data_IF_959420835315
#
_entry.id   IF_959420835315
#
_cell.length_a   1.000
_cell.length_b   1.000
_cell.length_c   1.000
_cell.angle_alpha   90.00
_cell.angle_beta   90.00
_cell.angle_gamma   90.00
#
_symmetry.space_group_name_H-M   'P 1'
#
loop_
_entity.id
_entity.type
_entity.pdbx_description
1 polymer ?
#
# COMPACT_ATOMS: atom_id res chain seq x y z
N UNK A 1 7.98 -24.91 23.93
CA UNK A 1 8.56 -25.21 22.90
C UNK A 1 8.06 -25.74 21.85
N UNK A 2 7.00 -26.87 22.32
CA UNK A 2 5.73 -27.21 21.04
C UNK A 2 5.25 -25.71 20.26
N UNK A 3 4.52 -25.06 20.96
CA UNK A 3 4.08 -23.87 20.12
C UNK A 3 5.15 -23.38 19.18
N UNK A 4 6.87 -23.20 19.63
CA UNK A 4 7.73 -22.86 18.32
C UNK A 4 7.83 -23.23 17.63
N UNK A 5 7.64 -24.69 17.76
CA UNK A 5 8.11 -25.75 16.48
C UNK A 5 6.45 -25.67 15.55
N UNK A 6 5.36 -25.46 16.00
CA UNK A 6 4.17 -25.67 15.47
C UNK A 6 4.52 -24.14 14.63
N UNK A 7 4.65 -22.93 14.99
CA UNK A 7 4.76 -21.55 14.26
C UNK A 7 5.83 -21.84 12.66
N UNK A 8 7.16 -22.77 13.21
CA UNK A 8 7.74 -22.88 12.45
C UNK A 8 7.31 -24.34 10.96
N UNK A 9 6.99 -24.77 11.55
CA UNK A 9 5.57 -25.96 10.46
C UNK A 9 5.10 -25.11 9.92
N UNK A 10 4.22 -24.10 10.55
CA UNK A 10 3.52 -23.54 9.80
C UNK A 10 3.96 -22.67 9.13
N UNK A 11 4.70 -21.68 9.31
CA UNK A 11 5.71 -21.11 8.32
C UNK A 11 6.47 -21.62 7.64
N UNK A 12 6.74 -22.78 7.65
CA UNK A 12 7.66 -23.64 6.22
C UNK A 12 6.33 -24.21 5.29
N UNK A 13 5.14 -24.75 6.10
CA UNK A 13 3.94 -24.98 4.64
C UNK A 13 3.45 -24.06 4.47
N UNK A 14 3.43 -22.69 4.64
CA UNK A 14 3.15 -21.45 4.27
C UNK A 14 4.48 -20.97 3.16
N UNK A 15 5.58 -21.74 3.03
CA UNK A 15 6.30 -20.98 2.23
C UNK A 15 6.07 -22.06 0.93
N UNK A 16 5.87 -21.57 -0.33
CA UNK A 16 5.58 -22.18 -1.41
C UNK A 16 4.40 -22.92 -1.82
N UNK A 17 3.31 -23.12 -1.22
CA UNK A 17 1.91 -23.35 -1.08
C UNK A 17 0.59 -22.73 -0.69
N UNK A 18 0.06 -22.11 -1.74
CA UNK A 18 -1.01 -21.56 -1.60
C UNK A 18 -2.50 -22.57 -1.05
N UNK A 19 -2.41 -23.80 -0.97
CA UNK A 19 -3.43 -24.69 -0.41
C UNK A 19 -3.20 -24.44 0.91
N UNK A 20 -1.95 -24.56 0.90
CA UNK A 20 -1.50 -24.44 2.90
C UNK A 20 -1.87 -23.50 3.10
N UNK A 21 -1.55 -21.95 2.34
CA UNK A 21 -1.78 -20.51 3.09
C UNK A 21 -4.12 -20.39 2.74
N UNK A 22 -4.63 -21.00 2.31
CA UNK A 22 -5.95 -20.92 2.48
C UNK A 22 -6.34 -22.02 3.86
N UNK A 23 -5.96 -23.23 3.65
CA UNK A 23 -5.90 -24.15 5.18
C UNK A 23 -5.15 -23.81 5.89
N UNK A 24 -4.13 -22.94 6.56
CA UNK A 24 -3.54 -22.51 7.51
C UNK A 24 -4.58 -21.60 8.25
N UNK A 25 -5.15 -20.31 7.19
CA UNK A 25 -5.99 -19.38 7.44
C UNK A 25 -7.41 -20.14 7.84
N UNK A 26 -8.25 -21.21 7.17
CA UNK A 26 -9.21 -21.64 6.95
C UNK A 26 -9.55 -22.32 8.69
N UNK A 27 -8.29 -22.98 9.11
CA UNK A 27 -7.90 -23.89 10.35
C UNK A 27 -7.87 -22.97 11.58
N UNK A 28 -7.69 -21.68 11.49
CA UNK A 28 -7.41 -20.48 12.34
C UNK A 28 -6.07 -20.45 12.77
N UNK A 29 -5.09 -21.10 11.83
CA UNK A 29 -3.49 -20.85 12.04
C UNK A 29 -2.95 -19.82 12.79
N UNK A 30 -3.47 -18.53 11.42
CA UNK A 30 -2.68 -17.48 11.66
C UNK A 30 -3.32 -16.73 13.39
N UNK A 31 -4.75 -16.95 13.69
CA UNK A 31 -5.15 -16.53 15.01
C UNK A 31 -4.27 -17.03 16.26
N UNK A 32 -4.08 -18.86 16.04
CA UNK A 32 -3.36 -20.08 16.63
C UNK A 32 -1.87 -19.49 16.76
N UNK A 33 -1.07 -19.02 15.69
CA UNK A 33 0.00 -18.11 15.87
C UNK A 33 0.15 -16.55 16.61
N UNK A 34 -1.03 -15.92 16.16
CA UNK A 34 -1.41 -14.90 16.72
C UNK A 34 -1.28 -14.90 18.40
N UNK A 35 -2.09 -15.70 18.64
CA UNK A 35 -2.56 -15.67 20.71
C UNK A 35 -0.78 -16.65 20.97
N UNK A 36 -0.39 -16.93 20.49
CA UNK A 36 0.90 -17.35 20.89
C UNK A 36 2.24 -16.55 20.71
N UNK A 37 2.37 -15.55 19.69
CA UNK A 37 3.22 -14.29 19.63
C UNK A 37 2.39 -13.12 20.60
N UNK A 38 1.10 -13.21 20.98
CA UNK A 38 0.87 -12.42 22.23
C UNK A 38 0.84 -12.12 24.05
N UNK A 39 0.71 -13.92 23.93
CA UNK A 39 0.87 -14.70 25.46
C UNK A 39 2.21 -14.64 25.57
N UNK A 40 2.60 -14.94 24.30
CA UNK A 40 4.30 -14.77 24.95
C UNK A 40 5.26 -13.45 25.46
N UNK A 41 4.56 -12.71 24.68
CA UNK A 41 5.19 -10.61 24.67
C UNK A 41 4.86 -10.61 26.05
N UNK A 42 3.95 -11.27 27.01
CA UNK A 42 3.94 -10.54 28.53
C UNK A 42 4.95 -11.62 29.23
N UNK A 43 5.89 -12.07 29.08
CA UNK A 43 6.50 -13.50 29.81
C UNK A 43 7.75 -12.44 30.36
N UNK A 44 8.56 -11.92 31.52
CA UNK A 44 9.54 -11.08 31.79
C UNK A 44 11.27 -12.02 31.85
N UNK A 45 10.85 -13.18 31.21
CA UNK A 45 11.98 -14.10 30.79
C UNK A 45 12.50 -14.15 28.95
N UNK A 46 13.51 -13.19 28.85
CA UNK A 46 14.33 -13.21 28.15
C UNK A 46 14.55 -14.75 27.44
N UNK A 47 13.58 -15.44 26.64
CA UNK A 47 14.44 -16.70 26.16
C UNK A 47 14.39 -16.46 24.77
N UNK A 48 15.59 -16.84 24.42
CA UNK A 48 15.75 -17.25 23.22
C UNK A 48 14.54 -17.37 21.91
N UNK A 49 14.12 -18.37 22.57
CA UNK A 49 13.27 -18.89 21.68
C UNK A 49 11.94 -17.98 21.47
N UNK A 50 11.79 -16.88 21.60
CA UNK A 50 10.94 -15.92 21.65
C UNK A 50 10.81 -15.22 20.43
N UNK A 51 12.64 -14.90 20.41
CA UNK A 51 13.33 -14.11 18.79
C UNK A 51 12.23 -14.98 17.88
N UNK A 52 12.71 -16.29 17.83
CA UNK A 52 12.57 -17.26 17.34
C UNK A 52 10.98 -17.58 16.79
N UNK A 53 9.74 -17.85 17.58
CA UNK A 53 8.56 -17.52 17.51
C UNK A 53 8.23 -16.26 17.24
N UNK A 54 8.62 -14.87 17.24
CA UNK A 54 8.17 -13.47 16.63
C UNK A 54 8.47 -14.04 15.40
N UNK A 55 9.67 -14.27 14.88
CA UNK A 55 10.99 -13.98 13.68
C UNK A 55 9.85 -15.22 12.74
N UNK A 56 9.74 -16.46 13.55
CA UNK A 56 8.61 -17.56 12.73
C UNK A 56 6.93 -16.94 11.96
N UNK A 57 6.61 -16.66 13.27
CA UNK A 57 5.08 -16.08 13.04
C UNK A 57 5.13 -14.63 12.04
N UNK A 58 5.76 -13.64 12.09
CA UNK A 58 6.30 -12.99 11.11
C UNK A 58 6.29 -13.57 9.50
N UNK A 59 7.24 -14.49 9.83
CA UNK A 59 7.74 -14.95 8.45
C UNK A 59 6.41 -15.58 8.02
N UNK A 60 5.63 -16.34 8.64
CA UNK A 60 4.62 -17.35 8.35
C UNK A 60 4.01 -16.04 7.14
N UNK A 61 3.28 -15.18 8.51
CA UNK A 61 2.31 -14.11 7.56
C UNK A 61 3.43 -13.30 6.43
N UNK A 62 4.06 -13.08 6.43
CA UNK A 62 5.21 -12.23 5.59
C UNK A 62 4.77 -13.08 4.10
N UNK A 63 4.65 -14.71 4.59
CA UNK A 63 4.84 -15.21 3.53
C UNK A 63 3.32 -15.81 2.76
N UNK A 64 2.26 -15.73 3.79
CA UNK A 64 1.03 -15.45 3.46
C UNK A 64 0.76 -14.36 2.58
N UNK A 65 1.11 -13.28 3.25
CA UNK A 65 1.17 -11.56 2.44
C UNK A 65 1.82 -11.70 0.88
N UNK A 66 2.77 -12.46 0.81
CA UNK A 66 3.46 -12.43 -0.06
C UNK A 66 3.04 -13.52 -1.27
N UNK A 67 2.09 -14.11 -0.99
CA UNK A 67 1.71 -15.09 -2.15
C UNK A 67 1.66 -14.77 -3.45
N UNK A 68 2.83 -14.57 -4.26
CA UNK A 68 2.87 -14.02 -5.46
C UNK A 68 1.58 -14.99 -5.80
N UNK A 69 0.46 -14.54 -6.77
CA UNK A 69 -0.84 -15.04 -7.72
C UNK A 69 -0.61 -15.68 -8.75
N UNK A 70 0.00 -16.76 -9.15
CA UNK A 70 -0.24 -17.85 -10.32
C UNK A 70 -1.22 -18.07 -11.08
N UNK A 71 -2.57 -18.11 -9.75
CA UNK A 71 -3.54 -18.96 -10.52
C UNK A 71 -4.55 -17.53 -10.51
N UNK A 72 -5.60 -18.39 -11.56
CA UNK A 72 -6.66 -17.49 -12.17
C UNK A 72 -8.55 -17.52 -11.69
N UNK A 73 -8.03 -18.87 -10.36
CA UNK A 73 -9.26 -19.46 -10.19
C UNK A 73 -10.17 -19.08 -9.09
N UNK A 74 -9.81 -18.59 -8.30
CA UNK A 74 -10.99 -17.08 -7.74
C UNK A 74 -10.98 -15.74 -7.34
N UNK A 75 -11.16 -15.41 -8.57
CA UNK A 75 -11.20 -13.82 -8.64
C UNK A 75 -10.41 -12.86 -7.61
N UNK A 76 -9.45 -13.42 -7.24
CA UNK A 76 -8.35 -12.93 -5.98
C UNK A 76 -9.10 -12.09 -5.29
N UNK A 77 -10.64 -11.88 -4.57
CA UNK A 77 -10.67 -11.63 -3.75
C UNK A 77 -10.37 -12.53 -1.97
N UNK A 78 -9.87 -13.99 -2.11
CA UNK A 78 -9.81 -14.26 -1.01
C UNK A 78 -7.76 -14.17 -1.03
N UNK A 79 -7.07 -13.46 -1.52
CA UNK A 79 -6.06 -13.32 -1.63
C UNK A 79 -5.72 -11.97 -0.83
N UNK A 80 -6.97 -11.38 -1.37
CA UNK A 80 -7.04 -9.61 -0.55
C UNK A 80 -7.09 -9.79 0.63
N UNK A 81 -8.12 -10.42 0.72
CA UNK A 81 -8.92 -10.84 2.40
C UNK A 81 -7.83 -11.23 3.19
N UNK A 82 -7.09 -12.31 2.83
CA UNK A 82 -6.08 -12.68 3.55
C UNK A 82 -4.87 -11.92 4.20
N UNK A 83 -4.36 -11.45 3.01
CA UNK A 83 -3.60 -10.22 3.61
C UNK A 83 -4.11 -8.99 3.82
N UNK A 84 -4.95 -8.32 4.22
CA UNK A 84 -6.15 -7.35 4.63
C UNK A 84 -6.13 -7.92 5.94
N UNK A 85 -7.01 -8.91 6.32
CA UNK A 85 -6.90 -9.33 7.54
C UNK A 85 -5.00 -9.68 8.49
N UNK A 86 -4.47 -10.30 7.79
CA UNK A 86 -2.93 -10.25 8.58
C UNK A 86 -2.49 -9.28 9.02
N UNK A 87 -2.21 -8.14 7.96
CA UNK A 87 -2.15 -6.66 8.09
C UNK A 87 -2.76 -6.06 9.52
N UNK A 88 -4.55 -6.18 9.46
CA UNK A 88 -5.25 -5.73 10.02
C UNK A 88 -4.81 -5.96 12.03
N UNK A 89 -4.81 -7.24 12.18
CA UNK A 89 -4.52 -8.48 13.10
C UNK A 89 -2.61 -8.25 13.59
N UNK A 90 -2.26 -7.62 12.98
CA UNK A 90 -0.42 -7.00 13.20
C UNK A 90 0.24 -5.83 13.06
N UNK A 91 -1.25 -4.95 12.61
CA UNK A 91 -0.90 -3.57 12.58
C UNK A 91 0.09 -3.13 13.33
N UNK A 92 1.01 -3.82 14.23
CA UNK A 92 1.99 -2.72 15.06
C UNK A 92 3.30 -3.24 14.89
N UNK A 93 3.18 -4.73 13.61
CA UNK A 93 4.58 -5.21 12.95
C UNK A 93 5.15 -4.59 11.33
N UNK A 94 5.87 -4.50 11.77
CA UNK A 94 6.71 -2.86 10.93
C UNK A 94 6.98 -4.65 9.81
N UNK A 95 7.55 -5.60 10.15
CA UNK A 95 7.66 -6.14 9.02
C UNK A 95 6.48 -6.96 8.33
N UNK A 96 5.10 -7.00 9.03
CA UNK A 96 4.16 -7.66 8.40
C UNK A 96 3.47 -6.38 7.64
N UNK A 97 3.43 -5.04 7.76
CA UNK A 97 3.01 -4.14 6.80
C UNK A 97 4.06 -3.96 5.70
N UNK A 98 5.08 -4.43 5.76
CA UNK A 98 5.69 -3.86 4.63
C UNK A 98 5.94 -5.09 3.69
N UNK A 99 5.37 -6.26 4.43
CA UNK A 99 5.22 -7.89 3.25
C UNK A 99 3.76 -7.67 2.64
N UNK A 100 2.88 -6.91 3.75
CA UNK A 100 1.12 -6.56 3.54
C UNK A 100 1.13 -5.71 2.28
N UNK A 101 1.89 -4.22 2.46
CA UNK A 101 2.38 -3.33 1.15
C UNK A 101 2.31 -3.78 -0.21
N UNK A 102 3.54 -4.91 -0.08
CA UNK A 102 4.10 -5.47 -1.40
C UNK A 102 3.62 -6.18 -1.79
N UNK A 103 2.52 -7.12 -0.93
CA UNK A 103 1.56 -8.15 -1.12
C UNK A 103 0.30 -7.09 -2.35
N UNK A 104 -0.13 -6.50 -1.71
CA UNK A 104 -1.56 -5.55 -2.27
C UNK A 104 -1.19 -4.37 -2.93
N UNK A 105 0.43 -4.44 -3.15
CA UNK A 105 0.80 -3.73 -4.89
C UNK A 105 1.12 -4.65 -5.62
N UNK A 106 1.45 -6.01 -5.29
CA UNK A 106 1.76 -7.10 -6.29
C UNK A 106 0.11 -7.48 -6.75
N UNK A 107 -0.81 -7.95 -5.72
CA UNK A 107 -2.07 -8.30 -6.04
C UNK A 107 -2.93 -6.84 -6.94
N UNK A 108 -2.80 -5.75 -6.59
CA UNK A 108 -3.29 -4.50 -7.79
C UNK A 108 -2.69 -4.34 -9.31
N UNK A 109 -1.45 -4.47 -9.23
CA UNK A 109 -0.92 -4.47 -10.91
C UNK A 109 -1.26 -6.13 -11.36
N UNK A 110 -2.02 -6.78 -10.96
CA UNK A 110 -2.48 -8.25 -11.56
C UNK A 110 -3.42 -8.15 -12.20
N UNK A 111 -4.40 -7.24 -12.03
CA UNK A 111 -5.86 -6.86 -12.67
C UNK A 111 -6.73 -5.86 -12.00
N UNK A 112 -7.76 -5.46 -12.78
CA UNK A 112 -8.99 -5.02 -11.96
C UNK A 112 -9.66 -5.81 -11.25
N UNK A 113 -9.93 -7.01 -11.36
CA UNK A 113 -10.66 -7.85 -10.55
C UNK A 113 -10.09 -7.84 -8.58
N UNK A 114 -8.84 -8.07 -8.55
CA UNK A 114 -8.12 -7.49 -7.47
C UNK A 114 -8.57 -6.32 -6.77
N UNK A 115 -7.90 -5.22 -7.80
CA UNK A 115 -8.67 -3.83 -7.42
C UNK A 115 -9.90 -3.73 -6.86
N UNK A 116 -10.87 -4.05 -7.08
CA UNK A 116 -12.15 -3.87 -6.90
C UNK A 116 -11.85 -4.48 -5.52
N UNK A 117 -11.61 -6.20 -5.63
CA UNK A 117 -11.35 -6.61 -4.14
C UNK A 117 -10.79 -6.01 -3.28
N UNK A 118 -10.15 -5.42 -3.52
CA UNK A 118 -9.10 -4.36 -2.56
C UNK A 118 -9.56 -3.43 -1.64
N UNK A 119 -10.65 -2.41 -2.40
CA UNK A 119 -11.48 -1.75 -2.14
C UNK A 119 -12.67 -2.47 -1.71
N UNK A 120 -13.18 -3.29 -2.08
CA UNK A 120 -14.73 -3.82 -0.68
C UNK A 120 -13.95 -4.25 0.19
N UNK A 121 -13.02 -4.79 0.38
CA UNK A 121 -12.50 -5.54 1.64
C UNK A 121 -11.57 -4.18 2.79
N UNK A 122 -11.32 -3.26 1.98
CA UNK A 122 -11.06 -2.33 2.84
C UNK A 122 -9.37 -2.38 2.96
N UNK A 123 -8.34 -2.67 1.67
CA UNK A 123 -7.13 -2.94 1.78
C UNK A 123 -6.30 -1.42 1.55
N UNK A 124 -7.25 -0.52 1.18
CA UNK A 124 -7.11 1.20 1.53
C UNK A 124 -6.72 1.34 2.40
N UNK A 125 -7.51 1.35 3.47
CA UNK A 125 -7.41 1.83 4.79
C UNK A 125 -6.39 0.91 5.74
N UNK A 126 -6.38 0.14 5.47
CA UNK A 126 -4.78 -1.12 6.11
C UNK A 126 -3.35 0.19 5.54
N UNK A 127 -3.43 0.18 4.16
CA UNK A 127 -2.20 0.72 3.22
C UNK A 127 -1.84 1.77 4.13
N UNK A 128 -2.80 2.99 4.07
CA UNK A 128 -2.85 4.01 4.64
C UNK A 128 -2.40 4.02 6.43
N UNK A 129 -3.00 3.52 6.82
CA UNK A 129 -2.79 2.99 8.66
C UNK A 129 -1.21 3.03 8.56
N UNK A 130 -0.71 2.00 8.00
CA UNK A 130 0.51 1.26 7.63
C UNK A 130 1.85 2.54 7.03
N UNK A 131 1.22 3.20 6.47
CA UNK A 131 2.30 4.20 5.94
C UNK A 131 2.34 5.17 6.80
N UNK A 132 1.29 5.71 7.80
CA UNK A 132 1.11 6.40 8.76
C UNK A 132 1.92 6.55 9.37
N UNK A 133 1.92 4.93 10.21
CA UNK A 133 2.88 4.29 11.21
C UNK A 133 4.04 4.51 10.62
N UNK A 134 4.14 3.67 9.74
CA UNK A 134 5.44 3.43 9.18
C UNK A 134 6.51 3.77 8.43
N UNK A 135 7.30 4.85 8.51
CA UNK A 135 7.72 6.20 7.73
C UNK A 135 9.18 5.46 7.25
N UNK A 136 8.86 3.70 6.84
CA UNK A 136 9.94 3.37 6.20
C UNK A 136 9.83 3.00 4.74
N UNK A 137 10.99 3.22 3.70
CA UNK A 137 10.94 3.56 2.12
C UNK A 137 9.90 2.03 2.06
N UNK A 138 10.23 1.28 2.26
CA UNK A 138 9.60 -0.11 1.37
C UNK A 138 8.13 -0.50 1.77
N UNK A 139 7.83 0.34 2.88
CA UNK A 139 6.38 0.84 3.52
C UNK A 139 5.73 1.70 2.92
N UNK A 140 6.47 2.36 3.01
CA UNK A 140 5.89 3.80 1.80
C UNK A 140 5.62 3.31 0.25
N UNK A 141 6.83 2.84 -0.44
CA UNK A 141 7.56 2.86 -2.00
C UNK A 141 6.21 1.59 -2.03
N UNK A 142 5.83 0.65 -1.67
CA UNK A 142 4.86 -0.35 -1.74
C UNK A 142 3.16 0.33 -1.61
N UNK A 143 2.92 0.97 -0.46
CA UNK A 143 1.92 2.05 -0.25
C UNK A 143 1.28 2.30 -1.20
N UNK A 144 2.24 3.90 -1.61
CA UNK A 144 2.16 4.57 -2.62
C UNK A 144 2.01 3.60 -3.87
N UNK A 145 2.44 2.73 -4.69
CA UNK A 145 2.60 2.34 -5.61
C UNK A 145 1.14 1.80 -6.01
N UNK A 146 0.83 0.93 -4.73
CA UNK A 146 -0.42 0.42 -4.42
C UNK A 146 -1.90 1.02 -4.21
N UNK A 147 -1.83 2.47 -3.55
CA UNK A 147 -2.89 3.63 -3.87
C UNK A 147 -2.65 3.59 -5.70
N UNK A 148 -1.85 4.12 -5.91
CA UNK A 148 -2.06 4.22 -7.79
C UNK A 148 -2.38 3.45 -8.65
N UNK A 149 -2.14 2.02 -8.20
CA UNK A 149 -3.20 0.83 -8.79
C UNK A 149 -4.27 1.24 -8.87
N UNK A 150 -4.64 1.29 -7.56
CA UNK A 150 -6.29 0.99 -7.67
C UNK A 150 -6.91 2.40 -7.38
N UNK A 151 -6.23 3.51 -8.45
CA UNK A 151 -7.02 4.58 -8.12
C UNK A 151 -8.21 4.77 -9.34
N UNK A 152 -8.52 4.34 -10.71
CA UNK A 152 -9.69 4.00 -11.50
C UNK A 152 -10.26 2.98 -10.75
N UNK A 153 -10.49 2.04 -9.98
CA UNK A 153 -11.58 1.25 -9.38
C UNK A 153 -12.00 1.83 -7.82
N UNK A 154 -11.43 2.84 -7.41
CA UNK A 154 -11.58 3.55 -6.31
C UNK A 154 -12.39 5.04 -6.14
N UNK A 155 -12.35 5.71 -6.95
CA UNK A 155 -12.50 7.07 -7.26
C UNK A 155 -14.08 7.28 -7.47
N UNK A 156 -14.12 6.12 -7.67
CA UNK A 156 -15.95 6.07 -7.99
C UNK A 156 -17.04 5.56 -6.40
N UNK A 157 -16.03 4.93 -6.23
CA UNK A 157 -16.81 4.07 -4.67
C UNK A 157 -16.12 4.77 -3.43
N UNK A 158 -15.11 5.55 -3.22
CA UNK A 158 -15.16 5.77 -2.25
C UNK A 158 -14.84 7.31 -2.43
N UNK A 159 -15.50 8.03 -0.59
CA UNK A 159 -15.59 9.61 -0.88
C UNK A 159 -14.12 10.20 -0.93
N UNK A 160 -14.25 11.01 -1.58
CA UNK A 160 -13.16 12.26 -2.09
C UNK A 160 -12.48 12.22 -0.80
N UNK A 161 -12.73 12.51 0.15
CA UNK A 161 -11.98 12.80 1.71
C UNK A 161 -11.25 12.00 2.14
N UNK A 162 -11.00 10.80 1.24
CA UNK A 162 -10.28 9.26 1.44
C UNK A 162 -9.18 9.49 0.50
N UNK A 163 -9.93 10.21 -0.49
CA UNK A 163 -8.64 10.10 -1.80
C UNK A 163 -7.60 11.11 -1.69
N UNK A 164 -8.30 12.07 -1.35
CA UNK A 164 -7.40 13.48 -0.33
C UNK A 164 -6.31 13.14 0.60
N UNK A 165 -6.85 12.50 1.21
CA UNK A 165 -6.04 11.98 2.42
C UNK A 165 -5.16 10.98 1.64
N UNK A 166 -5.29 10.19 1.00
CA UNK A 166 -4.42 9.15 0.33
C UNK A 166 -3.29 9.92 -0.57
N UNK A 167 -3.66 11.24 -1.17
CA UNK A 167 -2.67 12.12 -1.89
C UNK A 167 -1.85 12.66 -1.46
N UNK A 168 -2.19 13.23 -0.29
CA UNK A 168 -1.60 14.16 1.25
C UNK A 168 -0.28 13.23 1.85
N UNK A 169 -0.71 12.19 1.63
CA UNK A 169 0.14 10.88 1.95
C UNK A 169 1.08 10.44 1.17
N UNK A 170 1.18 10.55 0.07
CA UNK A 170 1.72 10.16 -1.03
C UNK A 170 3.04 11.24 -1.32
N UNK A 171 2.25 12.49 -1.01
CA UNK A 171 3.19 13.84 -1.43
C UNK A 171 4.31 13.93 0.33
N UNK A 172 3.92 13.53 1.38
CA UNK A 172 4.41 13.30 2.42
C UNK A 172 5.46 12.66 2.26
N UNK A 173 5.24 10.86 1.63
CA UNK A 173 5.99 10.34 1.75
C UNK A 173 7.28 10.68 0.58
N UNK A 174 6.78 11.58 -0.63
CA UNK A 174 7.68 11.99 -0.97
C UNK A 174 8.91 13.24 -0.72
N UNK A 175 7.87 13.76 0.02
CA UNK A 175 9.28 14.61 1.33
C UNK A 175 9.88 14.11 1.70
N UNK A 176 9.66 12.98 2.69
CA UNK A 176 10.36 11.95 3.45
C UNK A 176 11.57 11.52 3.10
N UNK A 177 11.26 10.82 1.76
CA UNK A 177 12.21 10.23 0.58
C UNK A 177 12.68 10.74 -0.42
N UNK A 178 13.31 12.53 -0.18
CA UNK A 178 13.14 13.56 -1.17
C UNK A 178 14.17 13.29 -2.52
N UNK A 179 15.38 12.01 -1.79
CA UNK A 179 16.51 11.69 -2.26
C UNK A 179 16.99 10.61 -2.84
N UNK A 180 15.00 9.64 -2.91
CA UNK A 180 15.36 8.11 -3.56
C UNK A 180 14.19 8.67 -4.56
N UNK A 181 15.16 8.47 -6.21
CA UNK A 181 14.68 8.83 -6.96
C UNK A 181 13.42 7.62 -7.38
N UNK A 182 13.20 6.54 -7.15
CA UNK A 182 12.53 5.35 -6.98
C UNK A 182 11.08 5.76 -6.32
N UNK A 183 11.04 6.07 -4.77
CA UNK A 183 10.01 7.33 -4.49
C UNK A 183 9.29 8.16 -5.17
N UNK A 184 10.44 9.12 -6.01
CA UNK A 184 9.59 10.34 -6.62
C UNK A 184 8.87 9.43 -7.60
N UNK A 185 9.63 8.77 -8.27
CA UNK A 185 8.85 8.16 -9.17
C UNK A 185 7.65 7.10 -9.58
N UNK A 186 7.31 7.07 -8.21
CA UNK A 186 6.25 6.07 -7.80
C UNK A 186 4.72 6.82 -7.56
N UNK A 187 5.85 8.48 -6.30
CA UNK A 187 4.66 9.46 -6.12
C UNK A 187 4.36 9.70 -6.90
N UNK A 188 5.07 10.54 -8.30
CA UNK A 188 4.47 11.10 -9.30
C UNK A 188 3.42 10.08 -10.12
N UNK A 189 3.57 8.69 -10.56
CA UNK A 189 2.81 7.96 -10.68
C UNK A 189 1.66 7.60 -10.50
N UNK A 190 1.26 7.65 -8.63
CA UNK A 190 0.12 7.66 -7.88
C UNK A 190 -0.37 8.70 -7.98
N UNK A 191 0.22 10.15 -8.11
CA UNK A 191 -0.49 11.55 -8.64
C UNK A 191 -0.99 11.57 -9.90
N UNK A 192 -0.48 10.82 -10.72
CA UNK A 192 -0.80 10.74 -11.90
C UNK A 192 -2.22 10.09 -12.32
N UNK A 193 -2.31 8.87 -11.69
CA UNK A 193 -3.26 7.90 -11.82
C UNK A 193 -4.40 8.88 -10.71
N UNK A 194 -4.42 9.20 -9.93
CA UNK A 194 -5.56 10.08 -8.95
C UNK A 194 -5.83 11.06 -9.66
N UNK A 195 -4.91 11.88 -10.24
CA UNK A 195 -5.49 12.98 -11.46
C UNK A 195 -6.17 12.73 -12.71
N UNK A 196 -6.08 11.60 -13.23
CA UNK A 196 -6.09 11.15 -13.99
C UNK A 196 -7.81 10.94 -14.11
N UNK A 197 -7.93 9.87 -13.05
CA UNK A 197 -9.01 9.51 -12.84
C UNK A 197 -10.37 9.88 -11.71
N UNK A 198 -9.97 11.10 -11.18
CA UNK A 198 -10.50 12.12 -10.21
C UNK A 198 -11.53 12.95 -10.83
N UNK A 199 -12.41 13.14 -9.40
CA UNK A 199 -13.16 14.51 -10.01
C UNK A 199 -12.88 15.82 -10.53
N UNK A 200 -13.75 16.90 -11.19
CA UNK A 200 -12.97 18.33 -11.21
C UNK A 200 -12.86 18.92 -10.08
N UNK A 201 -13.53 18.63 -8.88
CA UNK A 201 -13.43 19.05 -7.78
C UNK A 201 -12.42 18.61 -6.88
N UNK A 202 -12.45 17.42 -7.51
CA UNK A 202 -10.73 16.94 -6.77
C UNK A 202 -9.20 16.83 -7.31
N UNK A 203 -9.60 17.26 -8.98
CA UNK A 203 -8.19 17.85 -9.58
C UNK A 203 -7.77 19.48 -8.90
N UNK A 204 -8.86 19.70 -8.66
CA UNK A 204 -9.12 21.33 -8.48
C UNK A 204 -8.24 21.59 -6.80
N UNK A 205 -8.62 20.20 -6.34
CA UNK A 205 -7.97 19.69 -4.49
C UNK A 205 -6.80 19.83 -4.93
N UNK A 206 -6.35 18.49 -5.38
CA UNK A 206 -5.18 17.97 -5.73
C UNK A 206 -4.14 19.50 -6.27
N UNK A 207 -4.80 20.36 -7.27
CA UNK A 207 -4.15 21.01 -7.82
C UNK A 207 -3.52 22.42 -6.62
N UNK A 208 -3.43 22.08 -5.23
CA UNK A 208 -2.70 22.99 -4.49
C UNK A 208 -1.42 23.12 -4.91
N UNK A 209 -1.17 24.58 -4.52
CA UNK A 209 0.68 24.94 -4.70
C UNK A 209 1.70 24.06 -4.05
N UNK A 210 1.21 23.52 -3.21
CA UNK A 210 2.04 22.39 -2.18
C UNK A 210 2.32 21.40 -2.66
N UNK A 211 1.14 20.59 -3.61
CA UNK A 211 1.52 19.18 -4.53
C UNK A 211 2.05 20.04 -5.99
N UNK A 212 1.55 20.60 -6.63
CA UNK A 212 2.62 20.99 -8.19
C UNK A 212 4.09 20.90 -7.87
N UNK A 213 4.05 22.29 -6.47
CA UNK A 213 5.81 22.39 -6.55
C UNK A 213 6.42 21.29 -6.12
N UNK A 214 5.45 20.17 -5.13
CA UNK A 214 6.83 18.84 -5.05
C UNK A 214 6.15 17.65 -5.97
N UNK A 215 5.64 17.79 -7.24
CA UNK A 215 6.03 17.32 -8.76
C UNK A 215 7.30 18.08 -9.37
N UNK A 216 7.18 19.51 -9.33
CA UNK A 216 8.14 20.38 -10.09
C UNK A 216 9.41 20.32 -9.37
N UNK A 217 9.59 20.07 -8.24
CA UNK A 217 10.72 20.11 -7.40
C UNK A 217 11.41 18.79 -7.46
N UNK A 218 10.81 17.66 -7.69
CA UNK A 218 10.73 16.23 -8.12
C UNK A 218 11.38 15.86 -9.25
N UNK A 219 10.57 16.25 -10.17
CA UNK A 219 11.06 16.98 -11.43
C UNK A 219 12.24 17.34 -11.58
N UNK A 220 12.89 18.48 -11.13
CA UNK A 220 13.80 19.34 -11.29
C UNK A 220 14.99 18.33 -10.73
N UNK A 221 14.80 18.15 -9.50
CA UNK A 221 15.80 17.21 -8.93
C UNK A 221 16.42 15.49 -9.72
N UNK A 222 15.31 14.83 -10.19
CA UNK A 222 15.93 13.83 -11.07
C UNK A 222 15.24 14.26 -12.99
N UNK A 223 16.41 14.78 -13.43
CA UNK A 223 15.87 15.50 -14.68
C UNK A 223 16.63 14.38 -15.55
N UNK A 224 17.28 13.13 -15.15
CA UNK A 224 17.28 12.03 -16.04
C UNK A 224 16.08 10.75 -15.95
N UNK A 225 15.72 10.78 -15.20
CA UNK A 225 14.39 9.91 -15.31
C UNK A 225 13.50 9.92 -15.56
N UNK A 226 13.51 9.39 -17.17
CA UNK A 226 12.71 9.63 -17.80
C UNK A 226 11.07 9.06 -17.40
N UNK A 227 10.84 8.07 -16.49
CA UNK A 227 9.47 7.49 -16.14
C UNK A 227 9.09 8.67 -15.22
N UNK A 228 9.77 9.34 -14.07
CA UNK A 228 9.64 10.33 -13.74
C UNK A 228 9.13 11.54 -13.84
N UNK A 229 9.88 11.92 -14.96
CA UNK A 229 9.44 13.04 -15.59
C UNK A 229 7.98 12.91 -16.69
N UNK A 230 7.72 11.59 -17.42
CA UNK A 230 7.18 11.70 -18.38
C UNK A 230 5.56 11.61 -16.92
N UNK A 231 5.87 10.96 -16.00
CA UNK A 231 4.69 10.79 -15.02
C UNK A 231 4.13 12.04 -14.62
N UNK A 232 5.22 13.16 -14.54
CA UNK A 232 5.23 14.14 -13.95
C UNK A 232 4.55 15.39 -14.56
N UNK A 233 5.03 15.45 -15.66
CA UNK A 233 4.57 16.04 -17.01
C UNK A 233 2.56 15.81 -17.08
N UNK A 234 2.42 14.49 -17.47
CA UNK A 234 0.97 13.86 -17.52
C UNK A 234 0.24 14.70 -16.13
N UNK A 235 0.88 14.28 -14.99
CA UNK A 235 -0.03 14.79 -13.79
C UNK A 235 -0.15 16.09 -13.69
N UNK A 236 0.77 17.00 -13.87
CA UNK A 236 0.22 18.46 -14.41
C UNK A 236 -0.27 18.70 -15.45
N UNK A 237 -0.63 18.17 -15.88
CA UNK A 237 -1.36 18.58 -17.15
C UNK A 237 -2.70 18.14 -16.81
N UNK A 238 -3.05 17.15 -16.01
CA UNK A 238 -4.55 16.68 -15.93
C UNK A 238 -4.79 17.32 -14.46
N UNK A 239 -4.12 18.09 -13.69
CA UNK A 239 -4.03 18.93 -12.56
C UNK A 239 -4.11 20.64 -13.25
N UNK A 240 -3.71 20.66 -14.46
CA UNK A 240 -3.64 22.17 -15.19
C UNK A 240 -5.11 22.28 -16.14
N UNK A 241 -5.52 21.21 -16.76
CA UNK A 241 -6.31 21.23 -17.60
C UNK A 241 -8.19 21.78 -16.97
N UNK A 242 -7.77 21.56 -16.10
CA UNK A 242 -9.15 22.07 -14.64
C UNK A 242 -8.90 23.16 -14.29
N UNK A 243 -7.94 24.03 -14.52
CA UNK A 243 -7.64 25.30 -14.13
C UNK A 243 -7.84 26.64 -14.81
N UNK A 244 -7.96 26.12 -16.50
CA UNK A 244 -7.74 26.62 -17.15
C UNK A 244 -9.79 27.01 -17.84
N UNK A 245 -10.85 26.56 -16.75
CA UNK A 245 -11.82 27.17 -16.20
C UNK A 245 -11.98 27.99 -15.07
N UNK A 246 -11.05 28.22 -14.34
CA UNK A 246 -10.65 29.31 -13.28
C UNK A 246 -9.96 30.44 -13.59
N UNK A 247 -8.72 30.78 -14.15
CA UNK A 247 -7.83 31.52 -15.14
C UNK A 247 -8.91 32.41 -15.87
N UNK A 248 -9.55 31.97 -16.90
CA UNK A 248 -10.70 32.46 -17.09
C UNK A 248 -11.65 33.66 -16.94
N UNK A 249 -11.92 33.25 -15.74
CA UNK A 249 -12.70 34.06 -14.93
C UNK A 249 -11.82 35.41 -13.56
N UNK A 250 -10.72 35.71 -13.87
CA UNK A 250 -9.75 36.02 -13.28
C UNK A 250 -8.68 37.13 -13.55
N UNK A 251 -8.93 37.31 -15.02
CA UNK A 251 -8.24 38.10 -16.20
C UNK A 251 -8.57 39.41 -16.59
N UNK A 252 -10.11 40.02 -16.52
CA UNK A 252 -10.95 40.34 -16.62
C UNK A 252 -11.96 41.14 -15.60
N UNK A 253 -10.92 41.68 -14.10
CA UNK A 253 -11.50 42.94 -13.75
C UNK A 253 -10.60 44.26 -13.47
N UNK A 254 -10.30 44.92 -13.95
CA UNK A 254 -9.19 45.92 -14.24
C UNK A 254 -7.92 46.04 -14.41
#
# INVERSE_FOLDING_TARGET
DIQLRGCLFLASLAVGSYANHTMIVDLGGVEAVTRAMSEFSMHPSMHPSMHLLQGSGVWLLGSLAASNTTHSGSGGHQDVELVVRAMKTFANNEFVQERGCKALYNLASSGDQKCEAMVLKGGMDVIVKAMKQFVVRDIQANGTRALGCVANHFLDRVGEDVVKKAAELVVQAMFDFRQDELMQEYGCFALLELARFGSDQFRSLLGSPLLLNAIASSMERFPMSELLQASGCYALNYLASNQVGHFTAMSCVD
#
